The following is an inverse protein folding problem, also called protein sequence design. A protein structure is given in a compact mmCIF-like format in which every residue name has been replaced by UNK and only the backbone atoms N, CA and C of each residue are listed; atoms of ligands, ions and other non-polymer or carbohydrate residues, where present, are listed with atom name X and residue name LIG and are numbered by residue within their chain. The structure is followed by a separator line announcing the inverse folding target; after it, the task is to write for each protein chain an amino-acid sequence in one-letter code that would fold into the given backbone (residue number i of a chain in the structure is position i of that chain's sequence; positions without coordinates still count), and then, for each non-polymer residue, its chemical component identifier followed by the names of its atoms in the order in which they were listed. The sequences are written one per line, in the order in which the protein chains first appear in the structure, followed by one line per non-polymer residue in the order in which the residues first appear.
data_IF_620887391864
#
_entry.id   IF_620887391864
#
_cell.length_a   1.000
_cell.length_b   1.000
_cell.length_c   1.000
_cell.angle_alpha   90.00
_cell.angle_beta   90.00
_cell.angle_gamma   90.00
#
_symmetry.space_group_name_H-M   'P 1'
#
loop_
_entity.id
_entity.type
_entity.pdbx_description
1 polymer ?
#
# COMPACT_ATOMS: atom_id res chain seq x y z
N UNK A 1 20.80 20.17 -56.01
CA UNK A 1 20.91 19.08 -54.70
C UNK A 1 19.47 19.09 -53.92
N UNK A 2 18.84 18.55 -54.05
CA UNK A 2 18.37 16.99 -53.89
C UNK A 2 17.74 16.89 -52.43
N UNK A 3 17.01 16.27 -52.06
CA UNK A 3 15.66 15.73 -52.89
C UNK A 3 14.65 15.10 -51.20
N UNK A 4 13.41 15.07 -51.19
CA UNK A 4 12.86 13.66 -50.87
C UNK A 4 12.36 13.95 -49.67
N UNK A 5 11.71 13.57 -48.60
CA UNK A 5 10.09 13.06 -48.94
C UNK A 5 8.89 13.35 -47.97
N UNK A 6 8.01 13.44 -47.89
CA UNK A 6 6.47 12.69 -48.21
C UNK A 6 5.82 12.23 -46.49
N UNK A 7 4.59 12.76 -46.75
CA UNK A 7 4.06 11.87 -45.74
C UNK A 7 2.83 12.98 -45.64
N UNK A 8 1.84 12.79 -46.70
CA UNK A 8 0.71 11.74 -46.53
C UNK A 8 -0.84 12.57 -45.86
N UNK A 9 -1.56 13.05 -45.91
CA UNK A 9 -2.42 14.13 -46.13
C UNK A 9 -3.72 12.56 -45.83
N UNK A 10 -3.97 13.19 -44.52
CA UNK A 10 -5.61 12.56 -43.99
C UNK A 10 -6.54 13.41 -43.61
N UNK A 11 -7.36 13.97 -45.24
CA UNK A 11 -8.54 14.66 -44.85
C UNK A 11 -9.39 13.99 -44.20
N UNK A 12 -10.59 14.73 -42.96
CA UNK A 12 -11.11 14.07 -42.32
C UNK A 12 -12.31 15.30 -42.16
N UNK A 13 -13.23 14.97 -43.14
CA UNK A 13 -14.48 15.73 -42.82
C UNK A 13 -15.47 15.79 -41.91
N UNK A 14 -15.75 16.90 -41.44
CA UNK A 14 -16.30 17.72 -40.44
C UNK A 14 -17.61 17.79 -40.57
N UNK A 15 -18.52 17.25 -40.71
CA UNK A 15 -19.96 17.27 -40.47
C UNK A 15 -20.99 16.80 -38.85
N UNK A 16 -21.27 18.17 -38.77
CA UNK A 16 -22.23 18.26 -37.50
C UNK A 16 -23.05 16.95 -36.74
N UNK A 17 -22.53 17.09 -35.82
CA UNK A 17 -23.11 16.54 -34.70
C UNK A 17 -22.89 16.16 -33.44
N UNK A 18 -23.00 17.56 -32.78
CA UNK A 18 -22.97 18.04 -31.26
C UNK A 18 -24.48 17.31 -30.42
N UNK A 19 -23.80 16.02 -29.67
CA UNK A 19 -24.93 15.81 -28.50
C UNK A 19 -23.82 15.59 -27.10
N UNK A 20 -23.70 15.92 -26.30
CA UNK A 20 -22.86 16.39 -25.41
C UNK A 20 -22.49 15.13 -24.67
N UNK A 21 -21.53 14.64 -24.66
CA UNK A 21 -20.59 13.33 -24.17
C UNK A 21 -20.13 14.26 -22.59
N UNK A 22 -21.10 13.73 -21.56
CA UNK A 22 -20.41 14.09 -20.19
C UNK A 22 -19.19 13.12 -19.77
N UNK A 23 -18.08 13.97 -19.94
CA UNK A 23 -16.90 13.16 -19.56
C UNK A 23 -17.13 12.28 -18.11
N UNK A 24 -17.54 11.30 -18.31
CA UNK A 24 -17.76 10.27 -17.08
C UNK A 24 -16.03 10.13 -16.26
N UNK A 25 -15.73 11.14 -15.51
CA UNK A 25 -14.42 10.90 -14.86
C UNK A 25 -14.39 9.47 -13.90
N UNK A 26 -14.30 7.90 -14.65
CA UNK A 26 -14.08 7.27 -13.82
C UNK A 26 -12.61 7.10 -13.78
N UNK A 27 -12.05 6.95 -12.71
CA UNK A 27 -10.55 6.99 -12.50
C UNK A 27 -10.34 5.93 -12.82
N UNK A 28 -8.91 6.21 -13.69
CA UNK A 28 -8.37 4.90 -14.41
C UNK A 28 -7.50 4.17 -13.20
N UNK A 29 -8.03 3.33 -12.73
CA UNK A 29 -7.33 2.78 -11.42
C UNK A 29 -6.59 1.27 -12.11
N UNK A 30 -5.14 1.37 -11.75
CA UNK A 30 -4.42 1.09 -12.67
C UNK A 30 -4.65 -0.61 -12.17
N UNK A 31 -4.45 -1.40 -13.38
CA UNK A 31 -4.99 -2.95 -13.46
C UNK A 31 -4.47 -3.57 -11.98
N UNK A 32 -3.32 -3.37 -11.13
CA UNK A 32 -3.40 -4.22 -9.82
C UNK A 32 -4.13 -3.74 -8.80
N UNK A 33 -4.99 -2.82 -8.95
CA UNK A 33 -5.80 -2.13 -7.76
C UNK A 33 -7.72 -2.86 -8.02
N UNK A 34 -7.87 -3.05 -9.49
CA UNK A 34 -9.21 -3.91 -9.76
C UNK A 34 -9.13 -4.77 -9.40
N UNK A 35 -7.88 -5.65 -9.82
CA UNK A 35 -7.73 -7.59 -9.33
C UNK A 35 -7.56 -7.30 -8.04
N UNK A 36 -7.06 -6.33 -6.96
CA UNK A 36 -6.68 -6.23 -5.51
C UNK A 36 -7.86 -6.55 -5.03
N UNK A 37 -9.44 -5.63 -5.07
CA UNK A 37 -10.19 -5.90 -4.28
C UNK A 37 -11.16 -6.98 -5.04
N UNK A 38 -11.16 -7.54 -6.17
CA UNK A 38 -11.57 -8.60 -6.16
C UNK A 38 -11.21 -10.35 -5.89
N UNK A 39 -9.67 -9.99 -6.01
CA UNK A 39 -9.50 -11.41 -6.11
C UNK A 39 -8.53 -11.42 -4.41
N UNK A 40 -7.74 -10.49 -3.98
CA UNK A 40 -6.56 -10.95 -3.13
C UNK A 40 -7.18 -9.82 -1.72
N UNK A 41 -8.24 -9.14 -1.75
CA UNK A 41 -8.99 -8.87 -0.12
C UNK A 41 -9.64 -10.01 0.39
N UNK A 42 -10.76 -10.63 -0.88
CA UNK A 42 -11.06 -11.90 -0.24
C UNK A 42 -9.64 -12.66 0.74
N UNK A 43 -9.03 -13.49 0.12
CA UNK A 43 -8.20 -14.00 0.94
C UNK A 43 -7.12 -13.37 2.06
N UNK A 44 -6.77 -11.96 2.00
CA UNK A 44 -6.33 -11.67 3.28
C UNK A 44 -7.62 -11.49 3.88
N UNK A 45 -8.52 -10.94 4.10
CA UNK A 45 -9.92 -11.58 4.87
C UNK A 45 -10.12 -12.66 5.83
N UNK A 46 -10.03 -13.70 4.62
CA UNK A 46 -9.36 -14.93 5.25
C UNK A 46 -9.03 -15.39 6.16
N UNK A 47 -7.32 -15.00 5.55
CA UNK A 47 -6.07 -15.16 6.73
C UNK A 47 -6.35 -14.28 7.92
N UNK A 48 -7.02 -13.52 7.94
CA UNK A 48 -7.39 -12.46 9.30
C UNK A 48 -8.42 -13.31 9.82
N UNK A 49 -9.28 -13.97 9.52
CA UNK A 49 -10.73 -14.51 10.41
C UNK A 49 -9.50 -15.68 10.93
N UNK A 50 -8.69 -16.73 10.45
CA UNK A 50 -7.95 -17.77 10.44
C UNK A 50 -7.24 -17.07 11.97
N UNK A 51 -6.45 -15.89 11.63
CA UNK A 51 -5.49 -15.25 13.14
C UNK A 51 -7.01 -14.99 14.00
N UNK A 52 -7.99 -14.28 14.05
CA UNK A 52 -9.08 -14.23 15.19
C UNK A 52 -9.38 -15.61 16.25
N UNK A 53 -9.54 -16.50 14.62
CA UNK A 53 -9.82 -17.98 15.55
C UNK A 53 -8.49 -18.46 16.71
N UNK A 54 -7.37 -17.97 16.52
CA UNK A 54 -6.38 -18.92 17.10
C UNK A 54 -5.97 -19.82 16.96
N UNK A 55 -5.95 -20.35 15.69
CA UNK A 55 -5.74 -21.18 14.89
C UNK A 55 -4.24 -21.34 15.17
N UNK A 56 -3.21 -20.61 15.41
CA UNK A 56 -1.88 -20.13 15.42
C UNK A 56 -1.14 -20.78 16.58
N UNK A 57 -2.65 -20.95 17.71
CA UNK A 57 -1.64 -21.84 18.63
C UNK A 57 -1.81 -23.26 18.84
N UNK A 58 -2.95 -23.48 17.94
CA UNK A 58 -2.83 -25.44 17.75
C UNK A 58 -2.09 -25.44 16.67
N UNK A 59 -1.02 -24.91 16.22
CA UNK A 59 0.21 -24.71 15.49
C UNK A 59 0.08 -24.98 14.03
N UNK A 60 -0.85 -23.96 13.40
CA UNK A 60 -1.06 -23.86 12.35
C UNK A 60 -1.01 -22.71 11.62
N UNK A 61 0.54 -22.74 10.90
CA UNK A 61 0.86 -21.54 10.15
C UNK A 61 -0.22 -20.88 9.06
N UNK A 62 -0.18 -19.68 9.45
CA UNK A 62 -0.94 -18.60 8.52
C UNK A 62 0.08 -18.06 7.60
N UNK A 63 -0.63 -18.30 5.74
CA UNK A 63 0.41 -17.36 5.40
C UNK A 63 0.53 -15.96 5.16
N UNK A 64 1.72 -15.80 5.08
CA UNK A 64 2.47 -14.28 5.21
C UNK A 64 3.53 -13.70 4.29
N UNK A 65 3.12 -12.55 4.01
CA UNK A 65 3.75 -12.25 2.73
C UNK A 65 5.18 -11.35 3.00
N UNK A 66 6.15 -11.92 2.66
CA UNK A 66 7.43 -10.67 2.79
C UNK A 66 7.82 -9.91 2.08
N UNK A 67 8.25 -8.79 2.07
CA UNK A 67 8.71 -8.29 0.60
C UNK A 67 10.12 -7.76 0.92
N UNK A 68 10.97 -8.45 0.24
CA UNK A 68 12.61 -8.20 0.39
C UNK A 68 13.01 -7.64 -1.56
N UNK A 69 13.99 -6.96 -1.65
CA UNK A 69 14.41 -6.38 -2.27
C UNK A 69 15.49 -5.33 -2.30
N UNK A 70 16.82 -4.70 -2.93
CA UNK A 70 17.83 -4.14 -3.31
C UNK A 70 16.96 -2.61 -2.47
N UNK A 71 17.64 -1.86 -1.91
CA UNK A 71 17.51 -0.10 -1.32
C UNK A 71 16.95 0.06 -3.18
N UNK A 72 15.82 0.97 -3.04
CA UNK A 72 15.34 2.06 -3.99
C UNK A 72 13.99 0.84 -5.03
N UNK A 73 14.41 -0.75 -4.96
CA UNK A 73 13.43 -1.26 -5.66
C UNK A 73 11.93 -1.22 -5.62
N UNK A 74 11.35 -0.51 -5.01
CA UNK A 74 9.68 0.30 -4.97
C UNK A 74 8.92 -0.65 -4.21
N UNK A 75 10.03 -1.18 -3.19
CA UNK A 75 9.20 -2.09 -2.10
C UNK A 75 8.39 -1.24 -1.52
N UNK A 76 8.35 0.03 -0.75
CA UNK A 76 7.29 0.69 -0.57
C UNK A 76 6.06 0.63 -1.16
N UNK A 77 6.47 1.72 -2.37
CA UNK A 77 5.24 1.78 -3.19
C UNK A 77 5.22 0.95 -3.33
N UNK A 78 5.07 -1.06 -3.21
CA UNK A 78 4.19 -1.73 -3.47
C UNK A 78 3.37 -1.67 -1.90
N UNK A 79 4.00 -1.56 -0.91
CA UNK A 79 3.46 -1.00 0.44
C UNK A 79 2.18 -0.41 0.74
N UNK A 80 2.16 0.70 0.13
CA UNK A 80 1.59 1.78 -0.33
C UNK A 80 0.91 1.84 -0.91
N UNK A 81 1.05 0.94 -2.12
CA UNK A 81 -0.14 0.93 -3.27
C UNK A 81 -1.58 0.31 -2.69
N UNK A 82 -1.18 -1.13 -2.27
CA UNK A 82 -1.72 -2.21 -1.44
C UNK A 82 -2.43 -1.49 0.08
N UNK A 83 -1.97 -0.88 0.57
CA UNK A 83 -2.19 -0.24 2.25
C UNK A 83 -3.20 0.92 2.21
N UNK A 84 -3.23 2.18 0.80
CA UNK A 84 -3.67 2.89 0.97
C UNK A 84 -3.09 4.14 1.79
N UNK A 85 -1.68 4.07 1.91
CA UNK A 85 -1.30 4.90 2.91
C UNK A 85 0.51 5.50 2.86
N UNK A 86 0.79 6.10 2.95
CA UNK A 86 1.86 6.74 2.47
C UNK A 86 3.04 6.11 4.01
N UNK A 87 4.16 5.69 3.54
CA UNK A 87 5.45 5.07 4.36
C UNK A 87 6.52 5.76 4.32
N UNK A 88 7.03 6.44 5.49
CA UNK A 88 8.30 6.91 5.53
C UNK A 88 9.13 6.72 4.37
N UNK A 89 9.34 7.95 3.82
CA UNK A 89 10.34 8.60 3.10
C UNK A 89 11.61 8.81 3.35
N UNK A 90 12.69 8.38 3.24
CA UNK A 90 13.99 9.56 3.42
C UNK A 90 15.62 9.29 2.86
N UNK A 91 15.98 10.11 2.95
CA UNK A 91 17.72 9.54 2.14
C UNK A 91 18.65 8.97 3.51
N UNK A 92 17.83 7.48 3.18
CA UNK A 92 18.87 6.48 3.69
C UNK A 92 18.26 5.18 4.21
N UNK A 93 18.71 4.64 5.04
CA UNK A 93 18.08 3.22 5.23
C UNK A 93 16.47 3.38 5.56
N UNK A 94 15.16 3.06 4.78
CA UNK A 94 13.93 3.87 4.91
C UNK A 94 13.35 2.58 5.66
N UNK A 95 13.84 1.76 6.37
CA UNK A 95 13.13 0.42 7.08
C UNK A 95 14.48 -0.29 7.99
N UNK A 96 14.17 0.50 9.33
CA UNK A 96 15.00 0.21 9.93
C UNK A 96 14.76 -0.54 10.88
N UNK A 97 13.60 -1.18 11.67
CA UNK A 97 13.23 -1.76 12.24
C UNK A 97 11.78 -2.81 11.13
N UNK A 98 11.70 -4.61 11.11
CA UNK A 98 10.46 -5.05 10.82
C UNK A 98 9.40 -4.04 10.48
N UNK A 99 8.75 -3.60 9.61
CA UNK A 99 7.12 -3.50 9.93
C UNK A 99 6.20 -4.32 8.97
N UNK A 100 5.10 -4.60 10.11
CA UNK A 100 4.17 -5.83 9.95
C UNK A 100 3.49 -4.76 10.12
N UNK A 101 2.79 -5.50 8.40
CA UNK A 101 1.22 -4.82 7.70
C UNK A 101 0.37 -5.95 8.00
N UNK A 102 -0.93 -5.28 8.52
CA UNK A 102 -2.39 -6.10 8.63
C UNK A 102 -2.87 -5.31 7.98
N UNK A 103 -3.72 -5.75 6.80
CA UNK A 103 -4.60 -5.51 6.53
C UNK A 103 -6.34 -6.16 6.90
N UNK A 104 -7.21 -5.39 7.64
CA UNK A 104 -8.16 -6.07 7.78
C UNK A 104 -9.55 -5.41 7.46
N UNK A 105 -10.84 -5.92 6.99
CA UNK A 105 -11.55 -5.80 7.00
C UNK A 105 -12.47 -5.22 8.02
N UNK A 106 -12.90 -3.66 7.93
CA UNK A 106 -13.80 -3.38 8.77
C UNK A 106 -15.41 -2.89 7.85
N UNK A 107 -16.49 -2.65 9.39
CA UNK A 107 -17.55 -2.14 8.54
C UNK A 107 -17.84 -0.36 8.57
N UNK A 108 -16.73 0.19 8.99
CA UNK A 108 -16.66 1.55 9.16
C UNK A 108 -16.40 1.99 7.94
N UNK A 109 -17.18 3.19 7.95
CA UNK A 109 -16.73 4.50 6.55
C UNK A 109 -15.46 4.69 6.00
N UNK A 110 -14.77 5.25 7.78
CA UNK A 110 -13.59 5.59 7.47
C UNK A 110 -12.57 4.48 7.83
N UNK A 111 -11.48 4.38 7.20
CA UNK A 111 -10.42 3.59 7.56
C UNK A 111 -9.79 4.19 8.73
N UNK A 112 -9.84 3.48 9.74
CA UNK A 112 -8.73 3.48 10.95
C UNK A 112 -7.42 2.66 11.24
N UNK A 113 -6.26 3.02 11.66
CA UNK A 113 -4.85 2.90 11.37
C UNK A 113 -4.40 3.09 12.99
N UNK A 114 -3.72 2.16 13.06
CA UNK A 114 -3.29 1.97 14.72
C UNK A 114 -1.58 1.02 14.47
N UNK A 115 -0.77 1.61 15.30
CA UNK A 115 0.39 1.19 15.34
C UNK A 115 0.82 0.42 16.76
N UNK A 116 0.95 -0.76 16.76
CA UNK A 116 1.58 -1.28 18.06
C UNK A 116 2.83 -1.56 17.68
N UNK A 117 3.81 -1.67 19.03
CA UNK A 117 4.64 -1.65 19.00
C UNK A 117 5.13 -1.44 20.71
N UNK A 118 6.57 -2.33 21.57
CA UNK A 118 6.61 -1.84 22.83
C UNK A 118 5.62 -2.02 23.75
N UNK A 119 4.55 -2.72 23.30
CA UNK A 119 3.14 -2.99 24.36
C UNK A 119 2.17 -1.86 24.11
N UNK A 120 2.94 -0.89 23.24
CA UNK A 120 1.59 0.53 22.88
C UNK A 120 1.02 0.11 21.89
N UNK A 121 -0.40 0.98 21.76
CA UNK A 121 -1.23 0.69 20.88
C UNK A 121 -1.36 2.15 20.72
N UNK A 122 -0.81 2.86 18.94
CA UNK A 122 -1.06 4.30 18.95
C UNK A 122 -1.94 4.47 18.14
N UNK A 123 -3.32 5.17 18.03
CA UNK A 123 -3.91 5.27 16.67
C UNK A 123 -3.36 6.54 15.81
N UNK A 124 -3.73 6.70 14.71
CA UNK A 124 -3.18 7.22 13.57
C UNK A 124 -3.69 7.65 12.75
N UNK A 125 -3.67 8.61 11.74
CA UNK A 125 -4.43 8.74 10.74
C UNK A 125 -3.65 8.74 9.88
N UNK A 126 -4.66 8.57 8.10
CA UNK A 126 -3.33 8.48 6.94
C UNK A 126 -2.13 9.11 6.78
N UNK A 127 -2.23 10.73 7.13
CA UNK A 127 -1.67 11.91 7.22
C UNK A 127 -0.56 11.81 7.98
N UNK A 128 -0.69 11.46 9.19
CA UNK A 128 0.29 11.46 10.31
C UNK A 128 1.04 9.86 10.49
N UNK A 129 0.07 8.96 9.67
CA UNK A 129 1.20 7.93 9.56
C UNK A 129 2.36 7.57 9.63
N UNK A 130 3.13 8.18 8.53
CA UNK A 130 4.47 7.87 8.24
C UNK A 130 5.51 8.10 9.45
N UNK A 131 4.68 9.86 10.22
CA UNK A 131 5.82 9.97 11.48
C UNK A 131 5.58 9.29 12.43
N UNK A 132 4.52 8.72 12.45
CA UNK A 132 4.67 7.93 13.48
C UNK A 132 4.98 6.72 13.68
N UNK A 133 5.46 5.89 12.66
CA UNK A 133 6.16 4.90 11.63
C UNK A 133 7.39 5.51 12.45
N UNK A 134 7.81 6.28 12.29
CA UNK A 134 9.43 7.21 12.41
C UNK A 134 9.84 7.18 13.77
N UNK A 135 8.72 7.70 14.02
CA UNK A 135 8.37 7.83 15.71
C UNK A 135 8.79 6.81 16.79
N UNK A 136 7.97 5.24 16.28
CA UNK A 136 7.84 3.94 17.00
C UNK A 136 9.34 3.19 16.44
N UNK A 137 9.95 3.58 15.22
CA UNK A 137 11.20 3.35 14.62
C UNK A 137 12.08 3.78 15.55
N UNK A 138 11.91 5.29 15.64
CA UNK A 138 13.10 5.46 17.19
C UNK A 138 13.76 5.25 17.81
N UNK A 139 11.74 4.61 18.85
CA UNK A 139 11.85 4.04 19.88
C UNK A 139 12.56 3.16 20.14
N UNK A 140 12.12 2.09 19.04
CA UNK A 140 13.18 0.48 19.30
C UNK A 140 14.00 0.92 18.77
N UNK A 141 14.62 1.43 17.78
CA UNK A 141 16.04 1.20 17.21
C UNK A 141 16.83 2.24 17.67
N UNK A 142 16.69 3.59 18.29
CA UNK A 142 17.48 4.93 18.14
C UNK A 142 17.40 5.45 16.93
N UNK A 143 18.12 6.48 16.84
CA UNK A 143 18.36 7.64 15.57
C UNK A 143 18.99 7.20 14.70
N UNK A 144 20.40 5.89 14.59
CA UNK A 144 21.12 5.68 13.58
C UNK A 144 21.16 3.78 13.66
N UNK A 145 20.83 3.47 14.58
CA UNK A 145 20.85 1.62 14.65
C UNK A 145 19.88 1.17 13.74
N UNK A 146 20.28 0.02 13.18
CA UNK A 146 18.96 -1.22 13.01
C UNK A 146 18.70 -2.02 14.29
N UNK A 147 17.63 -2.50 14.19
CA UNK A 147 17.11 -2.85 15.61
C UNK A 147 17.47 -4.68 15.62
N UNK A 148 17.39 -4.89 17.02
CA UNK A 148 17.52 -6.61 16.86
C UNK A 148 16.67 -6.91 16.49
N UNK A 149 16.28 -8.36 15.82
CA UNK A 149 15.69 -9.04 14.84
C UNK A 149 14.38 -9.61 15.88
N UNK A 150 14.01 -9.07 17.46
CA UNK A 150 12.81 -9.31 18.02
C UNK A 150 12.07 -8.08 18.14
N UNK A 151 12.03 -7.16 17.39
CA UNK A 151 11.65 -5.88 17.65
C UNK A 151 10.86 -5.65 16.44
N UNK A 152 9.57 -5.15 16.12
CA UNK A 152 8.85 -4.71 15.15
C UNK A 152 7.65 -3.60 14.77
N UNK A 153 7.76 -3.40 14.50
CA UNK A 153 6.46 -1.99 14.39
C UNK A 153 5.04 -2.47 13.74
N UNK A 154 3.99 -2.98 14.07
CA UNK A 154 2.97 -3.86 13.24
C UNK A 154 2.02 -2.46 13.26
N UNK A 155 1.66 -2.31 11.90
CA UNK A 155 0.86 -1.18 11.02
C UNK A 155 -0.31 -1.83 11.13
N UNK A 156 -1.50 -1.97 11.56
CA UNK A 156 -2.99 -2.46 11.38
C UNK A 156 -3.46 -1.29 11.07
N UNK A 157 -4.24 -1.61 9.78
CA UNK A 157 -5.26 -1.09 8.75
C UNK A 157 -6.51 -1.56 8.58
N UNK A 158 -7.66 -0.89 9.55
CA UNK A 158 -8.60 -1.42 9.01
C UNK A 158 -9.65 -0.71 8.06
N UNK A 159 -10.02 -1.59 7.05
CA UNK A 159 -10.14 -0.97 5.89
C UNK A 159 -11.31 -0.91 5.44
N UNK A 160 -12.16 -0.24 4.56
CA UNK A 160 -13.65 -0.73 4.11
C UNK A 160 -13.85 -2.24 2.98
#
# INVERSE_FOLDING_TARGET
MGGSKMSNDYEIDVEAGMSSLSIVNTPIEAPIVSSYNDRIRPLLDTVDRLRNLNVMREGIQLPTIVVVGDQSSGKSSVLESLAGINLPRGQGICTRVPLVMRLQRSSSPEPEIWLEYSDKVVPTDEEHVAEAICAATDVIAGKFSLSPSQCSVKCVLLQK
#
